data_IF_141411567305
#
_entry.id   IF_141411567305
#
_cell.length_a   1.000
_cell.length_b   1.000
_cell.length_c   1.000
_cell.angle_alpha   90.00
_cell.angle_beta   90.00
_cell.angle_gamma   90.00
#
_symmetry.space_group_name_H-M   'P 1'
#
loop_
_entity.id
_entity.type
_entity.pdbx_description
1 polymer ?
#
# COMPACT_ATOMS: atom_id res chain seq x y z
N UNK A 1 -23.31 -1.34 -38.80
CA UNK A 1 -23.80 -0.42 -37.57
C UNK A 1 -23.13 1.23 -37.45
N UNK A 2 -24.45 1.64 -37.80
CA UNK A 2 -24.14 2.98 -37.88
C UNK A 2 -23.22 3.59 -37.57
N UNK A 3 -22.44 4.15 -37.28
CA UNK A 3 -21.33 4.70 -36.59
C UNK A 3 -21.33 6.28 -36.19
N UNK A 4 -22.78 6.72 -35.18
CA UNK A 4 -23.25 8.08 -35.07
C UNK A 4 -21.25 8.60 -34.70
N UNK A 5 -20.69 9.37 -35.04
CA UNK A 5 -19.50 10.28 -34.99
C UNK A 5 -20.55 11.49 -33.97
N UNK A 6 -20.16 11.47 -32.40
CA UNK A 6 -20.53 12.96 -32.10
C UNK A 6 -19.59 13.74 -32.51
N UNK A 7 -20.65 15.28 -33.10
CA UNK A 7 -19.51 15.93 -33.66
C UNK A 7 -18.65 16.84 -32.57
N UNK A 8 -17.50 17.12 -33.03
CA UNK A 8 -16.92 18.13 -31.89
C UNK A 8 -17.60 18.89 -31.00
N UNK A 9 -17.45 18.98 -30.07
CA UNK A 9 -18.36 20.49 -29.24
C UNK A 9 -17.16 21.45 -29.30
N UNK A 10 -17.07 22.63 -29.66
CA UNK A 10 -16.74 23.96 -29.26
C UNK A 10 -15.84 24.06 -27.91
N UNK A 11 -14.80 24.46 -28.19
CA UNK A 11 -14.01 24.77 -26.41
C UNK A 11 -14.94 25.50 -25.71
N UNK A 12 -15.54 26.89 -26.56
CA UNK A 12 -16.38 27.65 -25.89
C UNK A 12 -17.37 27.50 -24.66
N UNK A 13 -18.12 26.01 -25.21
CA UNK A 13 -19.08 25.57 -24.46
C UNK A 13 -18.74 24.35 -23.54
N UNK A 14 -17.40 23.13 -23.90
CA UNK A 14 -17.55 22.04 -23.63
C UNK A 14 -15.94 22.65 -22.33
N UNK A 15 -15.62 23.86 -22.11
CA UNK A 15 -14.31 24.21 -21.36
C UNK A 15 -15.10 24.78 -19.65
N UNK A 16 -16.68 25.62 -20.23
CA UNK A 16 -17.30 26.03 -19.21
C UNK A 16 -18.21 24.90 -18.35
N UNK A 17 -18.59 23.57 -19.29
CA UNK A 17 -19.01 22.25 -18.24
C UNK A 17 -18.28 21.89 -18.21
N UNK A 18 -17.14 22.01 -18.55
CA UNK A 18 -15.90 20.80 -17.54
C UNK A 18 -15.48 21.96 -16.32
N UNK A 19 -15.82 23.10 -15.96
CA UNK A 19 -15.10 23.69 -14.88
C UNK A 19 -16.42 23.90 -14.44
N UNK A 20 -17.97 23.90 -14.27
CA UNK A 20 -18.97 23.16 -13.33
C UNK A 20 -18.37 21.83 -12.88
N UNK A 21 -18.35 20.86 -13.60
CA UNK A 21 -18.10 19.36 -13.55
C UNK A 21 -16.88 19.45 -12.70
N UNK A 22 -15.72 19.57 -12.61
CA UNK A 22 -14.52 19.83 -11.95
C UNK A 22 -14.80 20.27 -10.28
N UNK A 23 -15.79 21.32 -10.45
CA UNK A 23 -16.24 22.26 -9.27
C UNK A 23 -16.94 20.76 -8.11
N UNK A 24 -17.97 20.69 -8.69
CA UNK A 24 -19.02 19.79 -8.04
C UNK A 24 -18.44 18.57 -7.83
N UNK A 25 -17.49 18.25 -8.25
CA UNK A 25 -16.65 16.90 -8.39
C UNK A 25 -15.86 17.13 -7.09
N UNK A 26 -14.74 18.17 -7.24
CA UNK A 26 -13.94 18.61 -5.68
C UNK A 26 -14.93 19.07 -4.68
N UNK A 27 -16.31 19.91 -4.40
CA UNK A 27 -16.46 19.50 -3.65
C UNK A 27 -17.13 18.24 -3.00
N UNK A 28 -17.53 17.54 -3.81
CA UNK A 28 -18.12 16.22 -3.69
C UNK A 28 -16.95 15.09 -2.81
N UNK A 29 -15.95 14.78 -3.40
CA UNK A 29 -14.65 14.45 -3.07
C UNK A 29 -14.28 15.15 -1.62
N UNK A 30 -14.06 16.26 -1.34
CA UNK A 30 -13.87 16.98 -0.22
C UNK A 30 -14.65 16.48 0.82
N UNK A 31 -16.09 16.52 0.82
CA UNK A 31 -17.74 15.77 2.03
C UNK A 31 -17.10 14.71 1.96
N UNK A 32 -17.18 13.31 0.93
CA UNK A 32 -16.97 12.66 1.06
C UNK A 32 -15.85 11.73 1.85
N UNK A 33 -14.51 12.49 1.59
CA UNK A 33 -13.31 12.29 2.41
C UNK A 33 -13.36 12.60 3.78
N UNK A 34 -13.62 13.59 3.92
CA UNK A 34 -14.00 14.19 5.43
C UNK A 34 -14.74 13.91 6.11
N UNK A 35 -16.20 13.54 5.92
CA UNK A 35 -17.23 13.18 6.93
C UNK A 35 -16.93 12.11 6.54
N UNK A 36 -16.53 11.03 5.50
CA UNK A 36 -16.92 9.84 5.54
C UNK A 36 -15.56 8.95 5.83
N UNK A 37 -14.75 8.86 4.43
CA UNK A 37 -13.65 8.09 4.26
C UNK A 37 -12.56 8.24 5.57
N UNK A 38 -12.14 9.61 5.58
CA UNK A 38 -11.06 9.41 6.59
C UNK A 38 -11.32 9.53 8.13
N UNK A 39 -12.84 10.03 8.64
CA UNK A 39 -13.26 9.19 9.66
C UNK A 39 -13.36 7.78 10.26
N UNK A 40 -13.50 7.28 9.11
CA UNK A 40 -14.19 5.91 9.22
C UNK A 40 -12.80 5.07 9.22
N UNK A 41 -11.67 5.22 8.59
CA UNK A 41 -10.47 5.15 8.85
C UNK A 41 -9.67 5.05 10.17
N UNK A 42 -9.85 6.15 10.01
CA UNK A 42 -9.02 6.83 11.44
C UNK A 42 -9.80 5.89 12.67
N UNK A 43 -11.05 5.07 12.42
CA UNK A 43 -11.73 4.56 13.85
C UNK A 43 -11.08 2.89 13.48
N UNK A 44 -10.41 2.71 12.66
CA UNK A 44 -9.86 1.55 12.30
C UNK A 44 -8.33 1.69 13.47
N UNK A 45 -7.63 3.08 13.11
CA UNK A 45 -6.34 3.08 13.48
C UNK A 45 -6.26 2.85 15.16
N UNK A 46 -5.10 2.21 15.95
CA UNK A 46 -4.83 2.48 17.23
C UNK A 46 -4.62 3.58 17.30
N UNK A 47 -3.77 4.11 16.70
CA UNK A 47 -2.86 6.24 16.87
C UNK A 47 -2.70 6.00 15.37
N UNK A 48 -2.73 7.51 15.36
CA UNK A 48 -2.46 8.43 14.18
C UNK A 48 -2.12 9.55 14.31
N UNK A 49 -1.43 10.11 13.69
CA UNK A 49 -0.68 11.63 13.64
C UNK A 49 -1.73 12.32 12.94
N UNK A 50 -1.18 13.98 12.44
CA UNK A 50 -1.34 14.96 12.08
C UNK A 50 -1.30 14.72 10.36
N UNK A 51 -2.44 15.45 10.10
CA UNK A 51 -2.80 15.57 8.40
C UNK A 51 -2.94 14.09 7.86
N UNK A 52 -3.62 12.82 8.74
CA UNK A 52 -3.59 11.69 8.22
C UNK A 52 -4.81 12.42 6.73
N UNK A 53 -3.99 11.65 5.57
CA UNK A 53 -5.04 11.85 4.43
C UNK A 53 -5.58 10.61 3.67
N UNK A 54 -6.53 10.10 3.36
CA UNK A 54 -7.08 8.97 2.90
C UNK A 54 -7.82 9.80 1.42
N UNK A 55 -8.15 8.40 0.28
CA UNK A 55 -8.77 8.85 -0.80
C UNK A 55 -10.14 9.05 -0.46
N UNK A 56 -10.74 8.90 -1.62
CA UNK A 56 -12.52 9.58 -1.44
C UNK A 56 -12.92 7.87 -1.30
N UNK A 57 -12.67 6.76 -1.27
CA UNK A 57 -12.72 5.60 -1.03
C UNK A 57 -12.27 4.90 -0.04
N UNK A 58 -13.09 4.10 0.37
CA UNK A 58 -13.54 2.91 1.69
C UNK A 58 -12.14 2.19 1.47
N UNK A 59 -11.55 2.16 2.60
CA UNK A 59 -10.11 0.98 2.37
C UNK A 59 -10.91 -0.13 2.82
N UNK A 60 -10.27 -1.69 2.40
CA UNK A 60 -10.75 -2.55 3.05
C UNK A 60 -10.10 -3.44 4.30
N UNK A 61 -10.86 -3.00 5.54
CA UNK A 61 -10.16 -3.36 6.55
C UNK A 61 -10.78 -4.90 7.48
N UNK A 62 -9.86 -5.78 7.23
CA UNK A 62 -10.42 -7.42 7.73
C UNK A 62 -9.44 -7.54 8.65
N UNK A 63 -10.59 -8.22 9.71
CA UNK A 63 -9.94 -9.07 10.84
C UNK A 63 -9.43 -7.94 12.25
N UNK A 64 -8.75 -7.96 12.91
CA UNK A 64 -8.30 -7.02 14.26
C UNK A 64 -6.88 -7.09 14.16
N UNK A 65 -6.43 -6.02 14.51
CA UNK A 65 -4.31 -5.66 14.80
C UNK A 65 -4.14 -4.34 15.16
N UNK A 66 -3.28 -4.18 15.31
CA UNK A 66 -2.57 -2.52 15.62
C UNK A 66 -2.65 -1.88 14.15
N UNK A 67 -3.34 -0.92 13.97
CA UNK A 67 -3.03 -0.04 12.96
C UNK A 67 -2.49 1.08 13.60
N UNK A 68 -1.37 1.41 13.43
CA UNK A 68 -0.08 2.45 13.78
C UNK A 68 0.45 3.45 13.04
N UNK A 69 -0.18 5.00 12.60
CA UNK A 69 0.38 6.26 11.73
C UNK A 69 0.94 7.20 11.98
N UNK A 70 1.77 7.59 11.37
CA UNK A 70 2.60 8.25 11.88
C UNK A 70 1.80 9.60 11.03
N UNK A 71 2.63 11.15 11.03
CA UNK A 71 2.32 12.64 10.85
C UNK A 71 2.17 12.67 9.05
N UNK A 72 1.54 13.03 8.51
CA UNK A 72 1.40 13.40 7.27
C UNK A 72 1.28 12.46 5.84
N UNK A 73 1.24 11.36 6.73
CA UNK A 73 0.58 9.50 5.63
C UNK A 73 -0.61 10.34 5.03
N UNK A 74 -0.33 9.35 3.31
CA UNK A 74 -1.13 9.55 2.81
C UNK A 74 -1.86 8.12 1.96
N UNK A 75 -2.84 7.79 2.05
CA UNK A 75 -3.31 6.81 1.61
C UNK A 75 -4.55 6.89 0.22
N UNK A 76 -3.65 6.36 -0.72
CA UNK A 76 -4.45 6.85 -1.85
C UNK A 76 -5.40 5.63 -2.54
N UNK A 77 -6.49 6.04 -3.02
CA UNK A 77 -7.47 5.30 -3.51
C UNK A 77 -8.18 3.90 -2.84
N UNK A 78 -8.62 2.92 -2.79
CA UNK A 78 -9.08 1.63 -2.17
C UNK A 78 -7.94 0.58 -1.80
N UNK A 79 -6.84 1.17 -0.93
CA UNK A 79 -6.12 -0.28 -0.26
C UNK A 79 -7.07 -1.44 0.61
N UNK A 80 -6.13 -2.64 0.76
CA UNK A 80 -6.90 -3.79 1.40
C UNK A 80 -6.11 -3.60 2.72
N UNK A 81 -6.11 -3.87 3.75
CA UNK A 81 -5.58 -4.81 5.49
C UNK A 81 -5.95 -5.68 5.40
N UNK A 82 -5.13 -6.68 5.62
CA UNK A 82 -5.95 -7.76 6.40
C UNK A 82 -5.05 -7.95 7.63
N UNK A 83 -5.27 -8.45 8.55
CA UNK A 83 -5.03 -8.46 9.96
C UNK A 83 -5.52 -10.08 10.22
N UNK A 84 -4.43 -11.19 10.18
CA UNK A 84 -4.44 -12.45 10.70
C UNK A 84 -4.11 -12.45 12.25
N UNK A 85 -5.60 -12.49 13.17
CA UNK A 85 -5.05 -12.53 14.65
C UNK A 85 -4.26 -14.07 14.97
N UNK A 86 -4.61 -14.70 14.06
CA UNK A 86 -3.76 -16.32 14.78
C UNK A 86 -2.46 -16.48 14.92
N UNK A 87 -1.55 -15.51 14.24
CA UNK A 87 -0.17 -15.66 14.55
C UNK A 87 0.62 -14.83 15.83
N UNK A 88 -0.63 -13.81 15.82
CA UNK A 88 -0.23 -12.87 16.98
C UNK A 88 -1.18 -12.06 17.50
N UNK A 89 -1.14 -11.79 19.08
CA UNK A 89 -2.21 -11.22 20.01
C UNK A 89 -2.63 -10.11 19.09
N UNK A 90 -1.72 -9.38 19.02
CA UNK A 90 -1.83 -8.33 18.05
C UNK A 90 -1.36 -7.88 17.15
N UNK A 91 -1.63 -8.35 15.44
CA UNK A 91 -1.00 -8.30 14.34
C UNK A 91 -0.90 -6.72 14.18
N UNK A 92 0.55 -6.07 14.00
CA UNK A 92 1.00 -4.96 13.80
C UNK A 92 1.24 -3.91 12.36
N UNK A 93 0.18 -2.67 11.95
CA UNK A 93 1.10 -2.32 10.82
C UNK A 93 1.26 -1.19 11.28
N UNK A 94 2.76 -0.64 10.75
CA UNK A 94 3.24 0.77 11.32
C UNK A 94 3.39 1.73 10.17
N UNK A 95 2.77 2.25 9.94
CA UNK A 95 3.61 3.67 8.92
C UNK A 95 3.71 4.80 9.61
N UNK A 96 5.13 5.04 9.23
CA UNK A 96 6.01 6.37 9.78
C UNK A 96 5.63 7.47 9.16
N UNK A 97 6.07 8.18 9.08
CA UNK A 97 5.67 9.86 9.01
C UNK A 97 6.02 10.35 7.23
N UNK A 98 5.37 11.33 6.91
CA UNK A 98 5.29 11.97 5.26
C UNK A 98 5.48 10.28 4.17
N UNK A 99 4.99 9.24 4.32
CA UNK A 99 4.97 8.47 3.69
C UNK A 99 4.21 8.15 2.65
N UNK A 100 3.79 7.79 1.84
CA UNK A 100 2.95 7.95 0.54
C UNK A 100 2.65 5.93 0.03
N UNK A 101 1.09 5.88 0.66
CA UNK A 101 0.68 4.82 -0.24
C UNK A 101 -0.32 4.61 -1.34
N UNK A 102 0.15 4.39 -2.75
CA UNK A 102 -0.17 4.52 -3.71
C UNK A 102 -1.86 3.66 -3.95
N UNK A 103 -2.79 3.61 -4.94
CA UNK A 103 -3.82 3.57 -4.65
C UNK A 103 -3.88 1.06 -5.15
N UNK A 104 -4.62 1.02 -4.38
CA UNK A 104 -5.00 -0.54 -4.53
C UNK A 104 -3.83 -1.37 -3.92
N UNK A 105 -2.99 -1.13 -3.02
CA UNK A 105 -2.29 -1.61 -2.33
C UNK A 105 -3.13 -2.85 -1.70
N UNK A 106 -1.92 -3.51 -1.88
CA UNK A 106 -2.32 -5.25 -0.55
C UNK A 106 -1.78 -5.27 0.50
N UNK A 107 -2.03 -5.03 1.59
CA UNK A 107 -1.54 -5.70 3.04
C UNK A 107 -1.99 -6.93 3.86
N UNK A 108 -0.96 -8.03 3.94
CA UNK A 108 -1.56 -8.95 4.98
C UNK A 108 -0.77 -9.09 6.02
N UNK A 109 -1.09 -8.50 7.27
CA UNK A 109 -0.63 -8.78 8.88
C UNK A 109 -0.79 -10.10 9.18
N UNK A 110 0.34 -10.58 9.52
CA UNK A 110 0.00 -11.83 10.47
C UNK A 110 0.61 -11.82 11.59
N UNK A 111 1.67 -10.93 11.77
CA UNK A 111 2.44 -10.56 12.87
C UNK A 111 2.77 -8.87 12.76
N UNK A 112 3.74 -8.85 11.69
CA UNK A 112 4.41 -7.07 11.90
C UNK A 112 4.98 -6.98 10.25
N UNK A 113 4.24 -5.88 9.82
CA UNK A 113 4.56 -4.55 8.93
C UNK A 113 4.91 -3.46 9.27
N UNK A 114 6.13 -3.60 9.37
CA UNK A 114 7.17 -1.69 9.42
C UNK A 114 6.98 -1.17 8.12
N UNK A 115 6.25 0.09 8.11
CA UNK A 115 7.28 1.05 7.17
C UNK A 115 7.55 2.16 7.57
N UNK A 116 8.83 2.17 7.17
CA UNK A 116 9.75 3.86 7.42
C UNK A 116 8.82 4.94 7.25
N UNK A 117 9.80 6.24 7.61
CA UNK A 117 9.21 7.48 6.98
C UNK A 117 10.04 7.70 5.71
N UNK A 118 9.28 8.90 4.87
CA UNK A 118 9.41 9.43 3.69
C UNK A 118 9.34 8.26 2.83
N UNK A 119 8.77 7.26 3.17
CA UNK A 119 8.83 5.71 1.97
C UNK A 119 7.51 6.56 0.75
N UNK A 120 7.86 6.04 -0.27
CA UNK A 120 6.90 6.08 -1.60
C UNK A 120 6.57 4.85 -1.91
N UNK A 121 5.50 3.88 -1.47
CA UNK A 121 4.96 2.78 -2.05
C UNK A 121 3.89 3.41 -3.67
N UNK A 122 4.23 2.75 -4.79
CA UNK A 122 3.32 3.17 -5.88
C UNK A 122 2.12 2.21 -5.60
N UNK A 123 1.51 2.14 -6.76
CA UNK A 123 0.21 1.26 -6.67
C UNK A 123 0.00 0.36 -6.96
N UNK A 124 -1.27 -0.48 -6.63
CA UNK A 124 -1.16 -2.32 -6.37
C UNK A 124 -0.14 -2.56 -6.21
N UNK A 125 0.40 -2.57 -5.19
CA UNK A 125 1.73 -3.58 -4.52
C UNK A 125 0.97 -4.00 -3.64
N UNK A 126 2.11 -4.90 -3.45
CA UNK A 126 1.42 -5.83 -2.38
C UNK A 126 2.69 -6.63 -1.56
N UNK A 127 2.36 -6.24 -0.10
CA UNK A 127 3.41 -6.51 0.93
C UNK A 127 2.01 -7.67 2.07
N UNK A 128 3.16 -8.87 1.77
CA UNK A 128 2.96 -10.02 2.97
C UNK A 128 3.91 -10.31 4.05
N UNK A 129 3.50 -10.38 5.41
CA UNK A 129 4.25 -10.88 5.98
C UNK A 129 3.96 -12.49 6.65
N UNK A 130 2.73 -12.80 5.98
CA UNK A 130 2.55 -14.65 5.65
C UNK A 130 2.21 -14.90 4.44
N UNK A 131 2.62 -16.10 4.00
CA UNK A 131 2.37 -17.11 2.49
C UNK A 131 0.68 -17.24 2.73
N UNK A 132 0.00 -17.21 3.56
CA UNK A 132 -1.79 -17.23 3.41
C UNK A 132 -2.47 -18.50 3.70
N UNK A 133 -1.27 -19.64 3.04
CA UNK A 133 -1.82 -20.67 3.73
C UNK A 133 -0.64 -21.88 3.88
N UNK A 134 -0.38 -22.84 4.24
CA UNK A 134 0.27 -23.66 4.44
C UNK A 134 1.27 -24.47 3.22
N UNK A 135 2.11 -24.19 3.20
CA UNK A 135 3.39 -24.73 2.31
C UNK A 135 3.14 -26.22 2.38
N UNK A 136 2.96 -26.79 3.07
CA UNK A 136 2.53 -28.80 3.42
C UNK A 136 1.54 -29.23 2.48
N UNK A 137 1.69 -29.74 1.39
CA UNK A 137 0.28 -30.35 0.72
C UNK A 137 -0.76 -30.86 1.60
N UNK A 138 -0.44 -31.47 2.45
CA UNK A 138 -1.57 -32.67 3.39
C UNK A 138 -2.02 -31.27 4.37
N UNK A 139 -1.10 -30.32 5.15
CA UNK A 139 -1.68 -29.50 5.68
C UNK A 139 -2.76 -28.61 4.91
N UNK A 140 -2.46 -28.11 3.58
CA UNK A 140 -3.01 -27.55 3.20
C UNK A 140 -5.16 -27.89 2.51
N UNK A 141 -4.45 -29.36 2.32
CA UNK A 141 -5.51 -30.07 1.48
C UNK A 141 -6.70 -29.80 2.95
N UNK A 142 -6.10 -29.81 4.27
CA UNK A 142 -6.93 -30.10 5.56
C UNK A 142 -7.17 -29.06 5.87
N UNK A 143 -6.77 -27.35 4.97
CA UNK A 143 -7.41 -26.49 6.00
C UNK A 143 -6.20 -26.06 6.53
N UNK A 144 -5.63 -26.44 6.94
CA UNK A 144 -4.50 -25.91 8.36
C UNK A 144 -4.16 -24.19 7.39
N UNK A 145 -3.50 -23.57 8.69
CA UNK A 145 -2.72 -22.30 8.67
C UNK A 145 -1.65 -22.54 8.33
N UNK A 146 -0.73 -21.76 7.97
CA UNK A 146 0.80 -21.62 7.68
C UNK A 146 1.08 -21.82 8.88
N UNK A 147 2.75 -22.90 9.17
CA UNK A 147 3.54 -22.67 10.26
C UNK A 147 3.49 -21.38 10.94
N UNK A 148 3.90 -21.26 12.08
CA UNK A 148 4.00 -20.13 12.67
C UNK A 148 5.81 -19.78 12.22
N UNK A 149 6.37 -20.17 11.49
CA UNK A 149 7.93 -19.85 11.35
C UNK A 149 8.15 -19.24 9.91
N UNK A 150 6.56 -19.94 8.93
CA UNK A 150 6.26 -18.94 8.25
C UNK A 150 6.38 -17.69 7.83
N UNK A 151 5.48 -17.34 9.01
CA UNK A 151 5.14 -15.57 9.44
C UNK A 151 6.31 -15.14 9.78
N UNK A 152 6.83 -14.16 9.13
CA UNK A 152 8.05 -13.07 9.35
C UNK A 152 7.86 -12.18 9.13
N UNK A 153 7.80 -11.11 10.00
CA UNK A 153 7.89 -9.71 9.67
C UNK A 153 8.14 -9.32 8.49
N UNK A 154 7.75 -7.98 7.65
CA UNK A 154 8.34 -7.13 6.66
C UNK A 154 8.85 -5.82 7.50
N UNK A 155 10.13 -5.21 7.02
CA UNK A 155 10.34 -4.11 7.26
C UNK A 155 10.84 -3.83 5.88
N UNK A 156 10.50 -2.26 6.18
CA UNK A 156 11.07 -1.03 4.50
C UNK A 156 11.02 -0.04 5.72
N UNK A 157 12.56 0.33 5.62
CA UNK A 157 13.05 1.77 6.09
C UNK A 157 12.69 2.92 5.74
N UNK A 158 13.69 3.64 6.02
CA UNK A 158 12.80 4.83 5.93
C UNK A 158 13.55 5.12 4.36
N UNK A 159 12.58 6.26 3.27
CA UNK A 159 13.07 6.80 2.03
C UNK A 159 13.20 5.78 1.14
N UNK A 160 12.52 4.73 1.34
CA UNK A 160 12.49 3.69 0.30
C UNK A 160 11.43 3.92 -0.48
N UNK A 161 11.74 3.72 -2.08
CA UNK A 161 10.75 3.51 -2.81
C UNK A 161 10.23 2.18 -3.74
N UNK A 162 9.12 1.86 -3.70
CA UNK A 162 8.37 0.69 -4.36
C UNK A 162 7.70 0.92 -5.39
N UNK A 163 7.69 0.91 -6.52
CA UNK A 163 7.50 0.59 -7.91
C UNK A 163 6.55 -0.27 -8.01
N UNK A 164 5.19 0.27 -9.11
CA UNK A 164 4.12 -0.08 -9.13
C UNK A 164 4.16 -1.63 -9.03
N UNK A 165 2.92 -1.94 -8.67
CA UNK A 165 2.76 -3.93 -8.91
C UNK A 165 3.93 -4.65 -8.50
N UNK A 166 4.60 -4.25 -7.78
CA UNK A 166 5.97 -5.25 -6.68
C UNK A 166 5.12 -5.93 -5.26
N UNK A 167 5.90 -7.00 -5.10
CA UNK A 167 5.57 -8.05 -4.79
C UNK A 167 6.61 -7.90 -3.10
N UNK A 168 6.32 -7.72 -2.02
CA UNK A 168 7.32 -8.06 -1.08
C UNK A 168 6.75 -9.52 -0.23
N UNK A 169 7.73 -10.33 -0.57
CA UNK A 169 7.44 -11.87 0.07
C UNK A 169 7.96 -11.29 1.96
N UNK A 170 7.45 -12.72 2.72
CA UNK A 170 6.99 -12.48 4.33
C UNK A 170 8.88 -12.59 4.37
N UNK A 171 9.14 -11.61 5.43
CA UNK A 171 10.50 -11.75 6.20
C UNK A 171 11.51 -10.87 5.75
N UNK A 172 11.21 -10.21 4.73
CA UNK A 172 12.16 -9.38 3.84
C UNK A 172 12.51 -8.20 4.88
N UNK A 173 13.26 -7.20 4.70
CA UNK A 173 13.93 -6.17 5.20
C UNK A 173 14.50 -5.18 3.38
N UNK A 174 13.98 -4.36 3.67
CA UNK A 174 14.11 -3.61 2.08
C UNK A 174 14.84 -2.35 3.26
N UNK A 175 15.93 -2.12 3.07
CA UNK A 175 17.18 -0.79 3.66
C UNK A 175 17.07 0.19 3.49
N UNK A 176 17.19 1.32 3.52
CA UNK A 176 16.91 2.39 3.61
C UNK A 176 17.50 3.17 2.15
N UNK A 177 16.38 4.13 1.86
CA UNK A 177 17.47 4.68 0.67
C UNK A 177 17.03 3.81 -0.38
N UNK A 178 16.45 2.37 -0.36
CA UNK A 178 16.87 1.49 -1.52
C UNK A 178 15.14 1.86 -2.59
N UNK A 179 15.71 1.33 -3.70
CA UNK A 179 14.47 1.29 -5.00
C UNK A 179 14.28 -0.19 -5.11
N UNK A 180 12.85 -0.52 -5.18
CA UNK A 180 12.32 -1.78 -6.09
C UNK A 180 11.69 -0.93 -7.01
N UNK A 181 12.04 -1.91 -8.08
CA UNK A 181 11.39 -1.14 -9.47
C UNK A 181 9.83 -2.05 -10.04
N UNK A 182 9.15 -1.11 -10.55
CA UNK A 182 7.69 -1.60 -10.79
C UNK A 182 7.81 -3.30 -11.43
N UNK A 183 6.71 -3.80 -11.30
CA UNK A 183 6.26 -5.79 -11.09
C UNK A 183 7.53 -6.30 -10.28
N UNK A 184 8.65 -5.98 -9.47
CA UNK A 184 9.97 -6.69 -9.07
C UNK A 184 8.84 -7.48 -7.86
N UNK A 185 9.38 -8.56 -7.27
CA UNK A 185 9.19 -9.98 -6.96
C UNK A 185 10.29 -10.33 -6.01
N UNK A 186 10.13 -9.40 -4.43
CA UNK A 186 11.60 -9.44 -3.55
C UNK A 186 11.36 -10.16 -2.87
N UNK A 187 12.22 -11.37 -3.27
CA UNK A 187 12.57 -13.12 -2.07
C UNK A 187 13.85 -12.65 -1.41
N UNK A 188 14.47 -11.36 -1.25
CA UNK A 188 15.52 -11.61 -0.63
C UNK A 188 15.64 -10.18 -0.02
N UNK A 189 16.04 -9.76 1.23
CA UNK A 189 16.69 -8.72 2.18
C UNK A 189 17.39 -7.80 0.87
N UNK A 190 17.30 -6.82 0.86
CA UNK A 190 17.73 -5.25 0.21
C UNK A 190 18.58 -4.68 0.57
N UNK A 191 19.78 -4.38 0.19
CA UNK A 191 20.66 -3.87 1.31
C UNK A 191 20.04 -2.30 0.76
N UNK A 192 20.80 -1.42 2.08
CA UNK A 192 20.40 0.17 2.08
C UNK A 192 21.12 0.50 0.20
N UNK A 193 20.74 1.42 0.14
CA UNK A 193 20.82 2.39 -0.82
C UNK A 193 21.01 1.87 -2.20
N UNK A 194 20.06 0.36 -2.58
CA UNK A 194 20.24 -0.46 -3.68
C UNK A 194 18.74 -0.50 -4.39
N UNK A 195 18.93 -0.41 -5.89
CA UNK A 195 17.74 -0.53 -6.80
C UNK A 195 17.82 -1.79 -7.06
N UNK A 196 17.02 -2.68 -6.96
CA UNK A 196 16.43 -3.98 -7.46
C UNK A 196 15.30 -3.97 -8.30
N UNK A 197 15.22 -5.15 -9.12
CA UNK A 197 14.57 -5.34 -10.36
C UNK A 197 14.29 -6.43 -10.69
N UNK A 198 13.45 -7.03 -11.21
CA UNK A 198 12.24 -8.36 -11.90
C UNK A 198 12.07 -9.46 -11.16
N UNK A 199 11.59 -10.53 -11.46
CA UNK A 199 10.79 -11.41 -10.75
C UNK A 199 11.67 -12.91 -10.79
N UNK A 200 12.67 -13.13 -10.33
CA UNK A 200 12.90 -13.16 -8.77
C UNK A 200 13.75 -11.76 -8.68
N UNK A 201 13.50 -10.69 -7.81
CA UNK A 201 14.54 -9.34 -8.40
C UNK A 201 15.70 -9.82 -7.61
N UNK A 202 16.71 -9.13 -8.69
CA UNK A 202 17.99 -8.99 -8.24
C UNK A 202 18.62 -7.71 -8.19
N UNK A 203 19.44 -7.65 -7.33
CA UNK A 203 20.23 -6.14 -7.64
C UNK A 203 20.50 -5.51 -8.99
N UNK A 204 20.02 -4.33 -9.33
CA UNK A 204 20.42 -3.65 -10.47
C UNK A 204 21.53 -3.16 -10.66
N UNK A 205 21.83 -2.12 -9.41
CA UNK A 205 22.73 -0.98 -9.35
C UNK A 205 22.54 -0.38 -7.92
N UNK A 206 24.04 0.17 -7.56
CA UNK A 206 23.60 0.82 -5.80
C UNK A 206 23.81 2.49 -6.44
N UNK A 207 22.72 2.91 -5.15
CA UNK A 207 22.22 4.01 -5.54
C UNK A 207 23.59 5.22 -4.69
N UNK A 208 24.08 5.52 -5.91
CA UNK A 208 25.12 6.46 -5.08
C UNK A 208 24.37 8.14 -4.21
N UNK A 209 24.38 8.39 -3.35
CA UNK A 209 23.59 9.62 -2.85
C UNK A 209 24.50 10.62 -3.22
N UNK A 210 24.26 11.52 -4.34
CA UNK A 210 24.60 12.88 -3.72
C UNK A 210 24.22 13.08 -2.78
N UNK A 211 25.41 13.41 -1.70
CA UNK A 211 26.16 14.31 -0.45
C UNK A 211 25.63 16.10 -0.93
#
# INVERSE_FOLDING_TARGET
MLNFGIPPIPNALSAPLLAVFLTFRSIYYFVVRVFFCEPFFKAYCTRYGRNLHTGVFFHWIQGRGELIIGDNVRIDGKCSFFFAARFADKPTLIIGDNTGIGHACSLVIGKKIVIGRHCRIAGQVSIFDSPGHASDPAARLAGSPPKDDEVKPVVIEDNVWIGDRAIIMPGITIGQGSIVAAGAVVLMDVPPNTMVAGNPARQFRKLTGQA
#
